data_IF_608488970709
#
_entry.id   IF_608488970709
#
_cell.length_a   1.000
_cell.length_b   1.000
_cell.length_c   1.000
_cell.angle_alpha   90.00
_cell.angle_beta   90.00
_cell.angle_gamma   90.00
#
_symmetry.space_group_name_H-M   'P 1'
#
loop_
_entity.id
_entity.type
_entity.pdbx_description
1 polymer ?
#
# COMPACT_ATOMS: atom_id res chain seq x y z
N UNK A 1 -8.86 49.39 7.40
CA UNK A 1 -8.22 48.77 5.80
C UNK A 1 -7.00 48.61 6.15
N UNK A 2 -6.58 47.40 6.67
CA UNK A 2 -6.25 46.71 5.75
C UNK A 2 -5.84 45.30 7.36
N UNK A 3 -7.13 44.55 6.84
CA UNK A 3 -7.38 43.24 7.79
C UNK A 3 -6.96 41.80 6.90
N UNK A 4 -5.48 41.89 6.43
CA UNK A 4 -5.25 40.15 5.90
C UNK A 4 -4.24 39.98 6.48
N UNK A 5 -4.16 38.84 7.48
CA UNK A 5 -4.94 37.76 7.74
C UNK A 5 -4.85 36.77 6.23
N UNK A 6 -3.71 36.42 6.09
CA UNK A 6 -3.60 34.92 5.44
C UNK A 6 -2.60 34.18 6.48
N UNK A 7 -1.89 33.76 7.45
CA UNK A 7 -1.70 32.97 7.78
C UNK A 7 -2.46 31.37 7.19
N UNK A 8 -1.17 31.40 6.10
CA UNK A 8 -1.40 30.19 5.35
C UNK A 8 -1.14 29.13 6.40
N UNK A 9 -2.56 28.03 6.24
CA UNK A 9 -2.40 26.77 7.58
C UNK A 9 -1.41 25.76 6.76
N UNK A 10 -0.54 25.74 7.01
CA UNK A 10 0.17 24.49 6.66
C UNK A 10 -0.56 23.05 6.49
N UNK A 11 -0.38 22.88 6.00
CA UNK A 11 -1.21 21.39 5.87
C UNK A 11 -0.33 20.37 6.95
N UNK A 12 -1.20 20.45 8.12
CA UNK A 12 -0.91 19.51 9.04
C UNK A 12 -0.24 18.25 9.04
N UNK A 13 0.70 17.98 9.63
CA UNK A 13 1.37 16.52 10.06
C UNK A 13 0.74 15.47 9.58
N UNK A 14 0.88 14.83 8.49
CA UNK A 14 0.70 13.48 8.06
C UNK A 14 1.43 12.59 9.31
N UNK A 15 0.98 12.12 10.59
CA UNK A 15 1.16 11.42 10.75
C UNK A 15 1.76 10.02 10.01
N UNK A 16 2.79 9.70 10.32
CA UNK A 16 3.46 8.85 8.87
C UNK A 16 3.51 7.16 10.17
N UNK A 17 2.20 6.66 9.66
CA UNK A 17 2.34 5.33 9.90
C UNK A 17 4.10 4.29 9.70
N UNK A 18 4.54 4.75 10.34
CA UNK A 18 5.89 3.87 10.51
C UNK A 18 5.15 2.11 10.88
N UNK A 19 5.88 1.36 9.98
CA UNK A 19 6.28 0.13 9.96
C UNK A 19 5.60 -0.90 9.94
N UNK A 20 5.24 -1.32 9.15
CA UNK A 20 4.24 -2.21 8.56
C UNK A 20 5.90 -3.49 9.18
N UNK A 21 5.85 -4.02 10.10
CA UNK A 21 7.16 -5.03 10.37
C UNK A 21 6.24 -6.44 10.46
N UNK A 22 6.36 -7.02 9.33
CA UNK A 22 6.50 -8.02 9.32
C UNK A 22 4.89 -8.45 8.77
N UNK A 23 4.04 -7.87 8.86
CA UNK A 23 2.32 -7.67 8.45
C UNK A 23 2.46 -8.55 6.57
N UNK A 24 1.59 -9.29 6.67
CA UNK A 24 1.46 -9.73 5.38
C UNK A 24 0.59 -9.12 4.65
N UNK A 25 1.27 -7.65 3.99
CA UNK A 25 0.48 -6.41 3.66
C UNK A 25 0.65 -5.91 2.31
N UNK A 26 0.05 -5.98 1.26
CA UNK A 26 0.21 -5.07 -0.10
C UNK A 26 0.62 -3.99 0.27
N UNK A 27 2.02 -3.31 -0.37
CA UNK A 27 2.39 -1.74 -0.14
C UNK A 27 1.48 -0.61 -0.56
N UNK A 28 1.12 -1.11 -2.31
CA UNK A 28 0.09 -0.40 -2.97
C UNK A 28 -1.54 -0.39 -2.91
N UNK A 29 -2.31 -1.99 -2.28
CA UNK A 29 -3.15 -1.96 -2.51
C UNK A 29 -4.01 -1.90 -0.79
N UNK A 30 -3.19 -2.38 0.03
CA UNK A 30 -3.22 -2.44 1.19
C UNK A 30 -4.07 -3.89 1.51
N UNK A 31 -4.03 -4.94 0.55
CA UNK A 31 -4.61 -6.08 0.89
C UNK A 31 -3.91 -6.84 2.14
N UNK A 32 -5.19 -7.32 2.78
CA UNK A 32 -4.57 -8.10 4.53
C UNK A 32 -4.80 -9.61 3.99
N UNK A 33 -4.53 -10.32 5.09
CA UNK A 33 -5.27 -11.51 4.96
C UNK A 33 -6.54 -11.39 5.77
N UNK A 34 -7.60 -12.26 4.82
CA UNK A 34 -8.81 -12.82 5.32
C UNK A 34 -8.80 -13.91 6.22
N UNK A 35 -10.04 -14.41 6.89
CA UNK A 35 -10.22 -15.08 7.71
C UNK A 35 -11.31 -15.84 7.05
N UNK A 36 -11.54 -17.09 7.20
CA UNK A 36 -12.96 -17.85 7.12
C UNK A 36 -12.54 -19.34 6.93
N UNK A 37 -13.77 -20.25 6.60
CA UNK A 37 -13.61 -21.32 7.24
C UNK A 37 -13.40 -22.21 6.24
N UNK A 38 -12.77 -23.82 6.10
CA UNK A 38 -12.76 -24.51 5.50
C UNK A 38 -14.48 -25.44 5.80
N UNK A 39 -15.12 -25.59 4.42
CA UNK A 39 -16.26 -26.69 4.89
C UNK A 39 -16.19 -27.84 4.42
N UNK A 40 -16.64 -29.23 4.49
CA UNK A 40 -16.38 -30.37 4.16
C UNK A 40 -17.52 -31.06 3.58
N UNK A 41 -18.12 -31.94 3.15
CA UNK A 41 -19.18 -32.02 2.40
C UNK A 41 -20.57 -32.58 3.38
N UNK A 42 -19.75 -32.92 4.67
CA UNK A 42 -20.77 -33.06 6.04
C UNK A 42 -20.86 -31.68 7.17
N UNK A 43 -20.82 -30.48 5.86
CA UNK A 43 -20.73 -29.24 6.83
C UNK A 43 -19.47 -28.70 8.04
N UNK A 44 -18.64 -30.00 7.98
CA UNK A 44 -17.71 -29.67 8.91
C UNK A 44 -17.50 -28.35 8.94
N UNK A 45 -17.32 -27.43 9.98
CA UNK A 45 -16.88 -25.75 9.18
C UNK A 45 -15.22 -25.85 10.28
N UNK A 46 -13.53 -25.42 9.81
CA UNK A 46 -12.58 -25.44 10.42
C UNK A 46 -12.21 -24.20 9.71
N UNK A 47 -11.67 -23.34 10.87
CA UNK A 47 -10.95 -22.22 10.69
C UNK A 47 -9.49 -22.40 10.05
N UNK A 48 -9.69 -21.48 8.60
CA UNK A 48 -8.40 -21.42 7.87
C UNK A 48 -8.03 -19.67 7.36
N UNK A 49 -7.10 -19.53 7.36
CA UNK A 49 -6.70 -17.83 6.87
C UNK A 49 -6.36 -17.93 5.39
N UNK A 50 -6.98 -16.63 4.86
CA UNK A 50 -6.60 -16.68 3.20
C UNK A 50 -5.83 -15.87 3.02
N UNK A 51 -3.94 -16.05 2.83
CA UNK A 51 -3.10 -15.38 2.51
C UNK A 51 -3.33 -14.60 0.91
N UNK A 52 -3.19 -12.99 1.06
CA UNK A 52 -2.72 -12.50 -0.22
C UNK A 52 -1.52 -13.13 -1.19
N UNK A 53 -1.26 -13.24 -2.36
CA UNK A 53 0.11 -14.12 -3.11
C UNK A 53 1.06 -12.41 -3.17
N UNK A 54 1.55 -12.38 -2.57
CA UNK A 54 2.75 -11.30 -1.93
C UNK A 54 4.23 -11.81 -2.35
N UNK A 55 4.61 -10.76 -3.51
CA UNK A 55 5.76 -11.09 -4.33
C UNK A 55 6.18 -9.89 -3.83
N UNK A 56 8.08 -10.26 -3.69
CA UNK A 56 8.73 -8.82 -3.56
C UNK A 56 9.33 -9.03 -5.11
N UNK A 57 9.38 -7.79 -5.54
CA UNK A 57 9.93 -6.93 -6.55
C UNK A 57 10.75 -5.75 -6.60
N UNK A 58 11.72 -5.69 -7.73
CA UNK A 58 11.79 -4.35 -8.39
C UNK A 58 11.59 -3.77 -9.07
N UNK A 59 10.86 -2.29 -9.18
CA UNK A 59 10.58 -1.46 -10.12
C UNK A 59 12.10 -0.16 -10.35
N UNK A 60 12.10 -0.04 -11.65
CA UNK A 60 12.82 1.33 -11.79
C UNK A 60 11.99 2.13 -11.94
N UNK A 61 12.34 3.33 -11.27
CA UNK A 61 11.88 4.83 -11.03
C UNK A 61 13.02 5.74 -11.66
N UNK A 62 12.17 6.12 -12.96
CA UNK A 62 12.56 6.67 -13.81
C UNK A 62 13.00 8.72 -13.75
N UNK A 63 12.23 8.97 -12.37
CA UNK A 63 12.69 10.58 -12.41
C UNK A 63 13.51 10.72 -11.25
N UNK A 64 14.08 9.16 -10.45
CA UNK A 64 15.08 9.38 -9.34
C UNK A 64 16.41 8.71 -9.92
N UNK A 65 16.09 8.00 -10.70
CA UNK A 65 17.23 6.83 -11.44
C UNK A 65 17.34 6.02 -10.62
N UNK A 66 16.73 5.90 -9.32
CA UNK A 66 16.74 4.65 -8.50
C UNK A 66 15.84 2.89 -8.80
N UNK A 67 16.34 2.19 -7.73
CA UNK A 67 15.58 0.98 -7.84
C UNK A 67 14.69 0.73 -6.38
N UNK A 68 13.85 0.67 -7.13
CA UNK A 68 12.76 0.69 -5.54
C UNK A 68 11.89 -0.99 -5.30
N UNK A 69 12.56 -1.31 -4.69
CA UNK A 69 12.09 -2.72 -4.00
C UNK A 69 10.47 -2.10 -3.02
N UNK A 70 9.65 -3.34 -3.66
CA UNK A 70 8.49 -3.29 -2.93
C UNK A 70 7.50 -4.71 -3.13
N UNK A 71 6.73 -4.80 -2.15
CA UNK A 71 5.83 -6.29 -1.40
C UNK A 71 4.65 -6.18 -2.46
N UNK A 72 4.46 -6.52 -2.97
CA UNK A 72 3.11 -6.41 -4.10
C UNK A 72 2.58 -7.77 -4.03
N UNK A 73 1.36 -7.68 -4.41
CA UNK A 73 0.29 -8.96 -4.95
C UNK A 73 0.02 -8.34 -6.40
N UNK A 74 -0.32 -9.43 -6.95
CA UNK A 74 -0.81 -9.64 -8.45
C UNK A 74 -1.68 -8.38 -8.59
N UNK A 75 -2.78 -8.43 -7.94
CA UNK A 75 -3.55 -6.85 -8.75
C UNK A 75 -2.71 -5.69 -8.63
N UNK A 76 -2.55 -5.80 -7.78
CA UNK A 76 -1.35 -4.23 -7.79
C UNK A 76 -0.21 -3.98 -8.43
N UNK A 77 0.81 -5.52 -9.18
CA UNK A 77 0.94 -5.23 -11.02
C UNK A 77 0.31 -4.71 -11.88
N UNK A 78 -1.10 -5.23 -11.46
CA UNK A 78 -1.81 -4.99 -12.38
C UNK A 78 -2.31 -3.30 -12.63
N UNK A 79 -2.56 -2.65 -11.06
CA UNK A 79 -2.94 -1.87 -10.89
C UNK A 79 -1.58 -0.37 -11.46
N UNK A 80 -0.46 -1.18 -11.11
CA UNK A 80 1.12 -0.18 -11.53
C UNK A 80 0.91 -0.49 -13.24
N UNK A 81 0.55 -1.48 -14.04
CA UNK A 81 0.73 -1.01 -15.47
C UNK A 81 -0.50 -0.07 -15.99
N UNK A 82 -1.23 -0.08 -15.34
CA UNK A 82 -2.25 0.57 -15.70
C UNK A 82 -2.14 1.92 -15.26
N UNK A 83 -1.82 2.48 -13.86
CA UNK A 83 -1.78 4.27 -13.58
C UNK A 83 0.02 4.92 -13.97
N UNK A 84 0.74 3.53 -14.02
CA UNK A 84 1.91 4.08 -13.99
C UNK A 84 2.81 4.05 -12.74
N UNK A 85 3.62 3.93 -12.73
CA UNK A 85 4.48 3.92 -11.48
C UNK A 85 5.03 5.14 -10.75
N UNK A 86 5.18 6.19 -11.61
CA UNK A 86 5.12 7.79 -10.97
C UNK A 86 3.75 7.66 -10.09
N UNK A 87 2.51 7.98 -10.46
CA UNK A 87 1.40 8.10 -10.12
C UNK A 87 1.43 7.28 -8.15
N UNK A 88 1.50 6.06 -8.55
CA UNK A 88 1.98 5.22 -7.46
C UNK A 88 2.66 5.84 -6.54
N UNK A 89 3.75 5.80 -6.56
CA UNK A 89 5.01 6.63 -5.81
C UNK A 89 5.00 7.64 -5.75
N UNK A 90 3.99 8.62 -5.84
CA UNK A 90 3.42 10.13 -5.33
C UNK A 90 2.33 9.59 -4.36
N UNK A 91 1.16 8.40 -4.36
CA UNK A 91 0.11 8.29 -3.41
C UNK A 91 0.99 7.77 -2.26
N UNK A 92 2.23 6.54 -2.53
CA UNK A 92 2.57 6.48 -1.48
C UNK A 92 3.19 7.24 -0.56
N UNK A 93 3.93 8.26 -1.47
CA UNK A 93 4.86 9.15 -0.42
C UNK A 93 3.90 10.01 0.34
N UNK A 94 3.08 10.77 -0.33
CA UNK A 94 1.48 11.04 0.35
C UNK A 94 0.74 10.35 1.87
N UNK A 95 0.50 9.17 1.30
CA UNK A 95 0.53 8.05 2.59
C UNK A 95 1.36 7.68 3.31
N UNK A 96 2.73 8.63 3.16
CA UNK A 96 3.63 8.18 4.37
C UNK A 96 4.33 7.69 4.49
N UNK A 97 4.31 6.36 3.75
CA UNK A 97 5.00 5.03 3.40
C UNK A 97 6.64 5.38 3.22
N UNK A 98 7.28 4.91 3.99
CA UNK A 98 8.90 4.89 3.84
C UNK A 98 9.41 4.60 2.23
N UNK A 99 9.75 4.53 1.70
CA UNK A 99 10.35 3.72 0.20
C UNK A 99 11.69 4.03 -0.16
#
# INVERSE_FOLDING_TARGET
MLVCSVCLPLPSEKIGKNSIVMARVCQVTGKKPIVGNSVSHSNIKTKRRFLPNLQKKRFFFAEEDRWVTLKVSTDALRTINKNGLSTVIKQLRAEGTKI
#
